data_IF_263547573142
#
_entry.id   IF_263547573142
#
_cell.length_a   1.000
_cell.length_b   1.000
_cell.length_c   1.000
_cell.angle_alpha   90.00
_cell.angle_beta   90.00
_cell.angle_gamma   90.00
#
_symmetry.space_group_name_H-M   'P 1'
#
loop_
_entity.id
_entity.type
_entity.pdbx_description
1 polymer ?
#
# COMPACT_ATOMS: atom_id res chain seq x y z
N UNK A 1 -4.19 2.01 9.30
CA UNK A 1 -4.98 2.98 10.03
C UNK A 1 -4.16 3.45 10.69
N UNK A 2 -4.08 5.30 10.52
CA UNK A 2 -3.34 5.63 11.08
C UNK A 2 -3.34 5.82 12.94
N UNK A 3 -4.60 5.96 13.19
CA UNK A 3 -4.70 5.56 14.62
C UNK A 3 -4.47 4.15 15.43
N UNK A 4 -4.28 3.30 15.10
CA UNK A 4 -4.53 1.98 15.18
C UNK A 4 -3.82 1.58 16.87
N UNK A 5 -2.12 1.77 16.58
CA UNK A 5 -1.60 1.65 17.91
C UNK A 5 -1.91 2.75 18.72
N UNK A 6 -2.58 3.95 18.41
CA UNK A 6 -3.35 4.76 19.75
C UNK A 6 -4.29 4.07 20.51
N UNK A 7 -5.33 3.46 19.63
CA UNK A 7 -6.58 3.00 20.01
C UNK A 7 -6.17 1.73 20.67
N UNK A 8 -5.12 1.14 20.76
CA UNK A 8 -4.78 -0.17 21.34
C UNK A 8 -4.35 0.55 22.61
N UNK A 9 -3.41 0.76 22.55
CA UNK A 9 -2.69 1.76 23.79
C UNK A 9 -3.98 2.24 25.30
N UNK A 10 -4.57 2.91 24.37
CA UNK A 10 -6.15 3.95 24.91
C UNK A 10 -6.74 2.90 25.79
N UNK A 11 -7.06 1.56 24.81
CA UNK A 11 -8.26 0.73 24.99
C UNK A 11 -7.48 -0.02 26.10
N UNK A 12 -6.15 -0.42 26.00
CA UNK A 12 -5.86 -1.27 27.59
C UNK A 12 -5.74 -0.07 28.51
N UNK A 13 -6.09 1.00 28.51
CA UNK A 13 -5.62 2.05 30.00
C UNK A 13 -4.35 2.47 29.92
N UNK A 14 -3.83 2.60 28.75
CA UNK A 14 -2.44 3.48 28.80
C UNK A 14 -2.60 4.93 28.77
N UNK A 15 -2.72 6.10 29.21
CA UNK A 15 -2.78 7.44 28.76
C UNK A 15 -1.75 7.50 29.23
N UNK A 16 -0.16 7.71 28.83
CA UNK A 16 1.15 8.26 29.47
C UNK A 16 1.19 9.25 28.22
N UNK A 17 0.39 9.64 27.61
CA UNK A 17 0.70 10.69 26.70
C UNK A 17 -0.09 11.58 26.56
N UNK A 18 -1.24 11.44 27.88
CA UNK A 18 -2.08 12.90 28.11
C UNK A 18 -1.86 13.14 29.62
N UNK A 19 -2.34 14.35 29.56
CA UNK A 19 -1.78 14.99 30.80
C UNK A 19 -2.67 14.59 32.17
N UNK A 20 -4.05 13.89 31.56
CA UNK A 20 -5.21 13.48 32.49
C UNK A 20 -5.64 12.42 32.20
N UNK A 21 -6.37 11.47 33.09
CA UNK A 21 -6.87 10.66 32.54
C UNK A 21 -8.59 10.97 31.65
N UNK A 22 -9.50 11.79 32.33
CA UNK A 22 -10.07 12.97 31.33
C UNK A 22 -9.59 13.07 29.75
N UNK A 23 -8.76 13.52 29.59
CA UNK A 23 -7.86 13.96 28.25
C UNK A 23 -8.19 12.21 27.43
N UNK A 24 -7.76 11.15 28.31
CA UNK A 24 -7.29 10.17 27.60
C UNK A 24 -8.65 9.11 27.54
N UNK A 25 -9.76 9.55 28.08
CA UNK A 25 -11.36 9.45 28.04
C UNK A 25 -12.04 9.86 26.92
N UNK A 26 -11.41 11.04 26.34
CA UNK A 26 -12.12 11.69 25.40
C UNK A 26 -11.71 11.69 23.84
N UNK A 27 -10.23 11.09 23.95
CA UNK A 27 -9.48 11.04 23.10
C UNK A 27 -10.04 9.32 22.51
N UNK A 28 -10.09 8.71 23.73
CA UNK A 28 -10.65 7.05 22.95
C UNK A 28 -12.06 7.57 22.55
N UNK A 29 -12.87 8.45 23.12
CA UNK A 29 -14.38 8.61 22.41
C UNK A 29 -14.22 9.07 21.15
N UNK A 30 -13.16 10.25 21.00
CA UNK A 30 -12.73 10.71 19.81
C UNK A 30 -12.49 9.66 18.35
N UNK A 31 -11.56 8.75 18.76
CA UNK A 31 -11.71 7.66 17.90
C UNK A 31 -12.75 6.56 17.77
N UNK A 32 -13.76 6.04 18.93
CA UNK A 32 -15.00 5.80 18.71
C UNK A 32 -15.35 6.74 17.98
N UNK A 33 -16.04 7.77 17.82
CA UNK A 33 -16.77 8.45 17.22
C UNK A 33 -16.44 8.61 15.90
N UNK A 34 -15.39 8.44 15.19
CA UNK A 34 -15.08 8.22 14.10
C UNK A 34 -16.04 6.88 13.29
N UNK A 35 -14.91 5.62 14.26
CA UNK A 35 -15.50 4.31 13.73
C UNK A 35 -17.05 4.21 13.71
N UNK A 36 -17.84 4.14 14.74
CA UNK A 36 -19.03 4.46 15.08
C UNK A 36 -20.43 5.06 14.39
N UNK A 37 -19.71 6.23 13.44
CA UNK A 37 -20.61 7.16 12.56
C UNK A 37 -21.30 8.20 13.87
N UNK A 38 -20.32 8.43 14.50
CA UNK A 38 -21.18 9.26 15.75
C UNK A 38 -22.45 8.23 16.67
N UNK A 39 -22.53 7.29 16.38
CA UNK A 39 -23.53 6.58 17.36
C UNK A 39 -23.21 6.41 18.34
N UNK A 40 -23.95 7.02 19.38
CA UNK A 40 -23.72 7.21 21.26
C UNK A 40 -23.85 6.12 21.83
N UNK A 41 -24.98 5.08 21.66
CA UNK A 41 -24.94 4.03 22.02
C UNK A 41 -23.48 2.95 21.97
N UNK A 42 -23.31 3.04 20.29
CA UNK A 42 -21.87 2.13 20.02
C UNK A 42 -20.91 2.66 20.83
N UNK A 43 -20.52 4.04 20.92
CA UNK A 43 -19.67 4.26 21.70
C UNK A 43 -19.75 3.93 22.84
N UNK A 44 -20.39 4.23 24.14
CA UNK A 44 -20.35 3.73 24.98
C UNK A 44 -20.48 2.54 25.66
N UNK A 45 -20.59 1.37 24.31
CA UNK A 45 -20.98 0.05 24.64
C UNK A 45 -19.53 -0.36 24.34
N UNK A 46 -18.95 0.55 23.64
CA UNK A 46 -17.51 -0.16 23.10
C UNK A 46 -16.73 0.76 24.23
N UNK A 47 -16.85 1.78 24.87
CA UNK A 47 -15.92 2.30 25.56
C UNK A 47 -16.32 1.22 27.14
N UNK A 48 -17.23 1.08 27.26
CA UNK A 48 -17.20 -0.16 28.68
C UNK A 48 -16.36 -1.04 28.75
N UNK A 49 -15.66 -1.68 27.35
CA UNK A 49 -15.10 -2.60 27.25
C UNK A 49 -13.38 -2.44 27.61
N UNK A 50 -13.28 -1.20 27.33
CA UNK A 50 -11.57 -0.43 27.65
C UNK A 50 -11.24 -0.86 28.81
N UNK A 51 -10.15 -0.71 29.48
CA UNK A 51 -9.22 -0.38 30.54
C UNK A 51 -9.98 0.51 31.08
N UNK A 52 -10.18 2.03 30.28
CA UNK A 52 -10.80 2.95 31.11
C UNK A 52 -11.70 3.41 31.33
N UNK A 53 -12.56 2.68 31.52
CA UNK A 53 -14.16 2.25 31.83
C UNK A 53 -14.07 2.61 33.24
N UNK A 54 -14.66 3.42 34.41
CA UNK A 54 -14.83 3.61 36.00
C UNK A 54 -16.31 3.97 35.93
N UNK A 55 -16.42 4.13 37.47
CA UNK A 55 -17.93 4.32 37.79
C UNK A 55 -18.30 5.33 37.84
N UNK A 56 -17.23 6.29 37.64
CA UNK A 56 -17.25 7.66 37.69
C UNK A 56 -18.19 8.01 35.72
N UNK A 57 -17.78 7.21 34.67
CA UNK A 57 -18.46 7.00 33.78
C UNK A 57 -20.53 7.43 33.93
N UNK A 58 -20.89 6.49 34.95
CA UNK A 58 -21.91 6.88 35.37
C UNK A 58 -22.49 7.50 36.36
N UNK A 59 -21.30 8.70 36.83
CA UNK A 59 -21.97 9.87 37.94
C UNK A 59 -22.47 11.19 36.70
N UNK A 60 -23.19 11.54 37.71
CA UNK A 60 -23.80 13.04 37.56
C UNK A 60 -23.06 14.18 37.54
N UNK A 61 -22.81 15.09 36.10
CA UNK A 61 -21.50 15.67 36.45
C UNK A 61 -21.69 17.21 36.38
N UNK A 62 -22.51 17.42 35.50
CA UNK A 62 -22.95 18.38 34.98
C UNK A 62 -24.68 18.93 35.78
N UNK A 63 -24.65 20.01 35.65
CA UNK A 63 -25.90 20.87 36.52
C UNK A 63 -27.07 20.42 36.17
N UNK A 64 -26.83 20.33 34.33
CA UNK A 64 -28.31 19.44 33.46
C UNK A 64 -28.64 18.05 33.72
N UNK A 65 -27.75 17.21 35.11
CA UNK A 65 -28.54 15.90 34.88
C UNK A 65 -27.79 14.79 34.42
N UNK A 66 -26.41 15.20 33.09
CA UNK A 66 -25.89 14.19 32.31
C UNK A 66 -24.62 13.77 32.98
N UNK A 67 -24.42 12.48 33.06
CA UNK A 67 -23.83 11.67 33.48
C UNK A 67 -22.00 12.25 32.71
N UNK A 68 -20.95 12.13 33.16
CA UNK A 68 -19.67 12.27 33.10
C UNK A 68 -19.47 11.77 31.43
N UNK A 69 -19.45 10.52 31.47
CA UNK A 69 -19.55 9.73 30.19
C UNK A 69 -20.35 10.19 29.50
N UNK A 70 -21.63 10.21 29.01
CA UNK A 70 -22.72 11.27 28.31
C UNK A 70 -21.91 12.23 27.83
N UNK A 71 -21.62 13.28 28.29
CA UNK A 71 -20.69 14.23 28.19
C UNK A 71 -19.71 14.25 27.43
N UNK A 72 -18.54 13.40 28.08
CA UNK A 72 -17.77 12.99 27.15
C UNK A 72 -18.01 12.53 25.38
N UNK A 73 -18.68 11.84 25.31
CA UNK A 73 -19.28 11.38 24.33
C UNK A 73 -20.07 11.98 23.18
N UNK A 74 -20.66 12.81 24.10
CA UNK A 74 -21.36 14.47 23.59
C UNK A 74 -20.76 15.34 22.83
N UNK A 75 -19.25 15.56 23.75
CA UNK A 75 -18.43 16.48 23.23
C UNK A 75 -17.02 16.03 22.24
N UNK A 76 -17.06 14.42 21.98
CA UNK A 76 -16.52 13.52 20.97
C UNK A 76 -17.38 13.95 19.81
N UNK A 77 -18.61 13.76 19.69
CA UNK A 77 -19.39 13.54 18.26
C UNK A 77 -19.42 15.08 17.85
N UNK A 78 -19.62 15.81 18.68
CA UNK A 78 -19.53 17.52 18.50
C UNK A 78 -18.22 17.81 17.34
N UNK A 79 -17.19 17.35 18.36
CA UNK A 79 -15.53 17.44 17.74
C UNK A 79 -15.35 16.61 16.25
N UNK A 80 -16.16 15.46 15.98
CA UNK A 80 -15.77 14.59 15.04
C UNK A 80 -15.86 15.17 14.04
N UNK A 81 -15.39 16.03 13.40
CA UNK A 81 -15.28 16.48 11.93
C UNK A 81 -16.09 15.21 10.86
N UNK A 82 -15.26 14.40 10.65
CA UNK A 82 -15.21 12.72 9.83
C UNK A 82 -16.02 12.09 10.40
N UNK A 83 -16.59 10.73 9.51
CA UNK A 83 -16.99 9.78 10.39
C UNK A 83 -16.58 8.81 9.02
N UNK A 84 -16.26 7.35 9.72
CA UNK A 84 -15.80 6.38 8.88
C UNK A 84 -17.02 6.15 7.58
N UNK A 85 -16.89 6.48 6.31
CA UNK A 85 -17.74 5.33 5.27
C UNK A 85 -16.91 4.57 5.03
N UNK A 86 -17.70 3.48 4.97
CA UNK A 86 -16.96 2.32 4.51
C UNK A 86 -16.99 2.40 3.09
N UNK A 87 -15.97 2.03 2.65
CA UNK A 87 -15.45 2.25 1.32
C UNK A 87 -16.43 1.38 0.53
N UNK A 88 -16.38 -0.03 1.14
CA UNK A 88 -17.77 -0.73 0.39
C UNK A 88 -19.23 -0.92 0.56
N UNK A 89 -20.04 -1.02 -0.29
CA UNK A 89 -21.32 -0.65 -0.15
C UNK A 89 -21.57 -1.39 1.25
N UNK A 90 -22.38 -0.76 2.18
CA UNK A 90 -22.21 -1.32 3.35
C UNK A 90 -23.90 -1.85 3.99
N UNK A 91 -24.84 -1.58 2.94
CA UNK A 91 -26.60 -1.82 3.06
C UNK A 91 -26.56 -3.01 1.74
N UNK A 92 -27.64 -3.72 1.84
CA UNK A 92 -28.57 -4.61 0.96
C UNK A 92 -28.47 -3.97 -0.50
N UNK A 93 -29.30 -2.59 0.04
CA UNK A 93 -30.11 -1.75 -1.17
C UNK A 93 -29.03 -1.18 -2.07
N UNK A 94 -27.88 -0.53 -1.15
CA UNK A 94 -26.65 -0.47 -1.91
C UNK A 94 -26.11 -1.40 -2.99
N UNK A 95 -25.87 -2.15 -2.47
CA UNK A 95 -25.53 -3.83 -3.41
C UNK A 95 -26.26 -3.93 -4.45
N UNK A 96 -27.54 -3.76 -4.18
CA UNK A 96 -28.78 -4.48 -5.26
C UNK A 96 -29.17 -3.36 -6.33
N UNK A 97 -28.45 -1.69 -6.06
CA UNK A 97 -28.49 -1.04 -6.99
C UNK A 97 -27.07 -1.30 -8.15
N UNK A 98 -26.24 -1.70 -7.77
CA UNK A 98 -25.25 -1.98 -8.40
C UNK A 98 -25.50 -3.37 -9.42
N UNK A 99 -25.67 -4.78 -8.73
CA UNK A 99 -26.28 -5.55 -8.86
C UNK A 99 -26.87 -5.49 -10.36
N UNK A 100 -28.28 -4.75 -10.28
CA UNK A 100 -29.15 -4.69 -11.25
C UNK A 100 -28.39 -4.14 -12.43
N UNK A 101 -27.19 -3.07 -12.53
CA UNK A 101 -26.41 -2.82 -13.09
C UNK A 101 -25.22 -3.58 -13.96
N UNK A 102 -25.60 -4.88 -13.92
CA UNK A 102 -25.28 -6.37 -14.60
C UNK A 102 -23.58 -6.02 -14.32
N UNK A 103 -22.96 -6.50 -15.50
CA UNK A 103 -21.57 -6.58 -15.56
C UNK A 103 -20.70 -5.25 -15.30
N UNK A 104 -21.39 -3.67 -15.79
CA UNK A 104 -20.65 -2.38 -15.29
C UNK A 104 -21.41 -2.38 -13.43
N UNK A 105 -22.36 -3.02 -13.32
CA UNK A 105 -22.40 -2.48 -12.01
C UNK A 105 -20.99 -3.57 -10.78
N UNK A 106 -21.09 -4.86 -11.28
CA UNK A 106 -20.17 -5.96 -10.71
C UNK A 106 -18.79 -4.77 -11.16
N UNK A 107 -18.29 -4.16 -11.62
CA UNK A 107 -17.08 -3.55 -11.99
C UNK A 107 -16.62 -2.13 -11.32
N UNK A 108 -17.84 -1.78 -10.77
CA UNK A 108 -17.98 -0.49 -10.08
C UNK A 108 -17.86 -1.31 -8.34
N UNK A 109 -18.19 -2.05 -8.42
CA UNK A 109 -17.98 -2.54 -6.89
C UNK A 109 -17.01 -3.40 -6.64
N UNK A 110 -16.25 -3.62 -8.04
CA UNK A 110 -15.08 -4.46 -8.07
C UNK A 110 -14.02 -3.39 -7.69
N UNK A 111 -13.78 -1.86 -8.24
CA UNK A 111 -13.40 -0.64 -8.39
C UNK A 111 -13.23 0.06 -6.99
N UNK A 112 -14.36 -0.25 -5.99
CA UNK A 112 -14.49 0.13 -4.66
C UNK A 112 -13.54 -1.13 -3.59
N UNK A 113 -13.87 -2.23 -3.89
CA UNK A 113 -13.12 -3.05 -3.47
C UNK A 113 -11.25 -2.82 -3.81
N UNK A 114 -11.05 -2.77 -5.21
CA UNK A 114 -9.75 -2.49 -5.62
C UNK A 114 -9.24 -1.12 -4.84
N UNK A 115 -9.62 -0.33 -5.25
CA UNK A 115 -9.15 1.26 -4.14
C UNK A 115 -8.06 0.59 -3.32
N UNK A 116 -7.34 1.93 -3.71
CA UNK A 116 -5.72 1.60 -2.82
C UNK A 116 -4.63 0.47 -3.12
N UNK A 117 -5.36 -0.47 -3.65
CA UNK A 117 -4.70 -1.76 -3.78
C UNK A 117 -4.13 -2.51 -5.28
N UNK A 118 -5.58 -2.14 -6.05
CA UNK A 118 -5.00 -2.03 -7.56
C UNK A 118 -4.99 -1.21 -8.30
N UNK A 119 -4.15 -0.89 -9.49
CA UNK A 119 -4.37 -0.21 -10.32
C UNK A 119 -4.05 -0.77 -11.67
N UNK A 120 -4.49 -0.38 -12.85
CA UNK A 120 -4.59 -0.54 -14.42
C UNK A 120 -3.81 0.52 -14.89
N UNK A 121 -2.42 -0.20 -15.58
CA UNK A 121 -1.56 0.72 -16.17
C UNK A 121 -2.00 0.60 -18.07
N UNK A 122 -2.47 2.03 -18.54
CA UNK A 122 -2.81 1.72 -19.69
C UNK A 122 -2.23 1.90 -20.83
N UNK A 123 -0.89 2.22 -20.54
CA UNK A 123 0.38 2.38 -20.82
C UNK A 123 1.06 1.18 -21.31
N UNK A 124 1.30 0.68 -20.12
CA UNK A 124 2.23 -0.62 -20.08
C UNK A 124 0.57 -1.61 -20.17
N UNK A 125 -0.35 -1.84 -20.25
CA UNK A 125 -1.36 -2.73 -20.60
C UNK A 125 -1.09 -3.64 -19.62
N UNK A 126 -1.41 -3.88 -18.07
CA UNK A 126 -1.14 -4.44 -17.02
C UNK A 126 -1.70 -3.95 -15.78
N UNK A 127 -2.14 -4.97 -15.21
CA UNK A 127 -2.76 -4.65 -13.86
C UNK A 127 -1.75 -4.43 -12.76
N UNK A 128 -1.44 -3.77 -11.75
CA UNK A 128 -0.75 -3.59 -10.64
C UNK A 128 -1.50 -3.79 -9.36
N UNK A 129 -0.39 -4.54 -8.38
CA UNK A 129 -1.49 -4.74 -7.08
C UNK A 129 -0.09 -4.17 -6.08
N UNK A 130 -0.59 -3.22 -5.44
CA UNK A 130 -0.06 -2.84 -3.68
C UNK A 130 0.00 -4.16 -3.14
N UNK A 131 1.23 -5.08 -2.71
CA UNK A 131 1.40 -5.38 -1.47
C UNK A 131 3.01 -5.04 -1.42
N UNK A 132 3.36 -5.25 0.26
CA UNK A 132 4.38 -5.07 0.99
C UNK A 132 5.27 -4.01 0.81
N UNK A 133 4.74 -2.78 0.70
CA UNK A 133 5.46 -1.76 0.40
C UNK A 133 5.87 -1.13 -0.84
N UNK A 134 5.16 -1.95 -2.16
CA UNK A 134 5.26 -2.02 -3.35
C UNK A 134 4.70 -2.05 -4.72
N UNK A 135 4.58 -1.73 -5.99
CA UNK A 135 3.74 -1.91 -6.45
C UNK A 135 4.16 -3.01 -7.78
N UNK A 136 3.42 -4.45 -7.54
CA UNK A 136 4.20 -4.89 -8.53
C UNK A 136 3.11 -5.46 -9.56
N UNK A 137 3.99 -6.02 -10.82
CA UNK A 137 3.32 -6.21 -12.16
C UNK A 137 2.46 -7.26 -12.07
N UNK A 138 1.14 -7.51 -12.23
CA UNK A 138 0.59 -8.85 -12.59
C UNK A 138 1.00 -9.83 -13.63
N UNK A 139 2.09 -10.90 -13.65
CA UNK A 139 2.51 -11.43 -14.28
C UNK A 139 1.79 -13.20 -14.60
N UNK A 140 0.91 -13.46 -13.64
CA UNK A 140 0.36 -14.99 -13.60
C UNK A 140 -1.22 -14.47 -13.52
N UNK A 141 -1.80 -13.44 -13.92
CA UNK A 141 -3.43 -13.15 -13.78
C UNK A 141 -4.06 -13.34 -12.64
N UNK A 142 -3.21 -13.04 -11.24
CA UNK A 142 -3.70 -13.08 -9.86
C UNK A 142 -4.39 -11.84 -10.06
N UNK A 143 -4.74 -11.40 -10.48
CA UNK A 143 -6.10 -10.04 -10.76
C UNK A 143 -7.25 -10.55 -11.24
N UNK A 144 -7.48 -11.82 -11.72
CA UNK A 144 -8.57 -12.23 -12.59
C UNK A 144 -8.91 -12.93 -11.19
N UNK A 145 -7.82 -13.85 -10.95
CA UNK A 145 -8.48 -14.59 -9.44
C UNK A 145 -8.91 -13.77 -8.44
N UNK A 146 -8.07 -12.88 -8.37
CA UNK A 146 -8.14 -12.15 -6.53
C UNK A 146 -9.73 -11.32 -7.00
N UNK A 147 -10.02 -10.89 -8.16
CA UNK A 147 -11.69 -10.23 -8.59
C UNK A 147 -12.72 -11.24 -8.62
N UNK A 148 -12.79 -12.51 -8.85
CA UNK A 148 -13.54 -13.48 -8.95
C UNK A 148 -13.90 -13.67 -7.57
N UNK A 149 -12.61 -13.90 -6.59
CA UNK A 149 -12.64 -14.21 -5.05
C UNK A 149 -13.05 -13.21 -3.90
N UNK A 150 -12.85 -11.34 -4.45
CA UNK A 150 -13.12 -10.44 -3.47
C UNK A 150 -15.10 -10.42 -4.17
N UNK A 151 -15.72 -10.76 -5.31
CA UNK A 151 -16.94 -10.17 -5.31
C UNK A 151 -17.84 -11.42 -5.15
N UNK A 152 -17.26 -12.76 -5.55
CA UNK A 152 -18.09 -13.71 -4.29
C UNK A 152 -18.18 -13.70 -3.15
N UNK A 153 -16.89 -13.33 -2.65
CA UNK A 153 -16.96 -12.85 -1.51
C UNK A 153 -18.31 -11.92 -0.82
N UNK A 154 -18.52 -11.17 -1.31
CA UNK A 154 -19.21 -9.89 -1.52
C UNK A 154 -20.71 -10.32 -1.27
N UNK A 155 -20.74 -11.07 -2.43
CA UNK A 155 -22.50 -11.32 -2.38
C UNK A 155 -22.69 -12.63 -2.00
N UNK A 156 -22.06 -13.19 -1.64
CA UNK A 156 -22.32 -14.59 -0.61
C UNK A 156 -22.48 -13.59 0.94
N UNK A 157 -21.75 -12.67 0.94
CA UNK A 157 -21.88 -12.14 2.74
C UNK A 157 -23.07 -11.78 2.35
N UNK A 158 -23.90 -10.70 1.34
CA UNK A 158 -24.82 -9.89 1.41
C UNK A 158 -26.04 -11.06 1.39
N UNK A 159 -25.76 -11.96 0.88
CA UNK A 159 -26.88 -12.91 0.53
C UNK A 159 -26.95 -13.76 2.15
N UNK A 160 -26.32 -13.74 2.85
CA UNK A 160 -26.44 -13.98 4.55
C UNK A 160 -27.18 -12.87 5.43
N UNK A 161 -26.76 -11.97 4.52
CA UNK A 161 -27.28 -10.85 5.21
C UNK A 161 -28.94 -10.54 5.07
N UNK A 162 -28.96 -11.13 3.92
CA UNK A 162 -30.53 -11.10 3.35
C UNK A 162 -31.26 -12.06 4.09
N UNK A 163 -30.44 -13.62 4.54
CA UNK A 163 -31.26 -14.83 4.79
C UNK A 163 -31.49 -14.09 6.71
N UNK A 164 -30.69 -13.26 7.15
CA UNK A 164 -31.26 -12.56 8.08
C UNK A 164 -32.01 -11.77 8.32
N UNK A 165 -32.68 -11.16 7.57
CA UNK A 165 -33.40 -10.08 7.67
C UNK A 165 -34.99 -10.78 7.41
N UNK A 166 -34.60 -11.68 6.37
CA UNK A 166 -35.94 -12.58 5.97
C UNK A 166 -36.28 -13.57 7.19
N UNK A 167 -35.42 -13.89 8.10
CA UNK A 167 -35.65 -14.83 9.55
C UNK A 167 -36.54 -13.58 10.33
N UNK A 168 -35.47 -12.38 10.58
CA UNK A 168 -36.27 -11.17 11.91
C UNK A 168 -37.92 -10.71 11.29
N UNK A 169 -37.99 -10.51 9.93
CA UNK A 169 -39.36 -10.38 9.62
C UNK A 169 -40.60 -11.36 9.47
N UNK A 170 -40.00 -12.30 9.52
CA UNK A 170 -40.73 -13.53 9.20
C UNK A 170 -41.35 -13.60 11.24
N UNK A 171 -40.37 -13.69 12.14
CA UNK A 171 -40.31 -13.78 13.31
C UNK A 171 -41.63 -12.93 13.94
N UNK A 172 -41.58 -11.84 13.37
CA UNK A 172 -42.77 -10.32 13.68
C UNK A 172 -44.39 -11.23 13.28
N UNK A 173 -44.70 -11.83 12.56
CA UNK A 173 -45.66 -12.76 12.13
C UNK A 173 -46.84 -11.40 11.64
N UNK A 174 -46.16 -10.27 10.96
CA UNK A 174 -46.56 -9.44 10.44
C UNK A 174 -47.11 -9.66 8.49
N UNK A 175 -48.35 -9.86 8.34
CA UNK A 175 -49.15 -9.92 7.11
C UNK A 175 -48.50 -9.06 6.04
N UNK A 176 -48.23 -7.80 6.58
CA UNK A 176 -47.58 -6.72 5.71
C UNK A 176 -46.26 -7.25 5.12
N UNK A 177 -45.21 -7.55 6.11
CA UNK A 177 -43.96 -8.34 5.84
C UNK A 177 -44.25 -9.33 4.45
N UNK A 178 -44.90 -9.93 4.33
CA UNK A 178 -44.69 -11.01 2.96
C UNK A 178 -44.45 -10.52 1.74
N UNK A 179 -44.78 -9.62 1.10
CA UNK A 179 -44.37 -8.87 0.03
C UNK A 179 -42.91 -8.49 -0.11
N UNK A 180 -42.38 -7.91 1.41
CA UNK A 180 -40.97 -8.03 1.55
C UNK A 180 -40.15 -9.13 1.42
N UNK A 181 -40.63 -10.21 2.46
CA UNK A 181 -40.03 -11.25 2.21
C UNK A 181 -39.73 -11.96 1.32
N UNK A 182 -40.52 -12.21 0.48
CA UNK A 182 -40.28 -12.74 -0.90
C UNK A 182 -39.62 -11.91 -1.86
N UNK A 183 -39.47 -10.30 -1.79
CA UNK A 183 -38.70 -9.66 -2.63
C UNK A 183 -37.20 -9.81 -1.94
N UNK A 184 -37.20 -10.31 -0.94
CA UNK A 184 -36.10 -10.35 -0.06
C UNK A 184 -35.01 -12.06 -0.72
N UNK A 185 -35.92 -12.95 -0.68
CA UNK A 185 -35.62 -14.55 -0.98
C UNK A 185 -35.41 -14.06 -2.72
N UNK A 186 -35.87 -13.73 -3.67
CA UNK A 186 -35.74 -13.38 -4.95
C UNK A 186 -34.65 -12.77 -5.08
N UNK A 187 -34.07 -12.04 -4.65
CA UNK A 187 -32.96 -11.14 -4.43
C UNK A 187 -31.83 -11.97 -3.88
N UNK A 188 -31.90 -12.78 -2.65
CA UNK A 188 -30.96 -13.53 -2.56
C UNK A 188 -30.70 -14.53 -3.30
N UNK A 189 -31.69 -15.37 -4.31
CA UNK A 189 -31.16 -16.28 -5.25
C UNK A 189 -30.29 -15.86 -6.18
N UNK A 190 -30.72 -14.87 -6.67
CA UNK A 190 -30.49 -13.80 -7.32
C UNK A 190 -29.33 -13.98 -7.77
N UNK A 191 -28.67 -13.50 -6.00
CA UNK A 191 -27.13 -12.90 -5.33
C UNK A 191 -26.34 -14.66 -5.98
N UNK A 192 -26.98 -15.54 -5.33
CA UNK A 192 -26.03 -16.58 -5.35
C UNK A 192 -26.26 -17.28 -7.26
N UNK A 193 -27.27 -16.94 -7.76
CA UNK A 193 -26.80 -17.59 -9.26
C UNK A 193 -25.77 -16.53 -9.76
N UNK A 194 -25.45 -14.65 -9.60
CA UNK A 194 -24.63 -13.92 -9.67
C UNK A 194 -23.39 -14.96 -9.35
N UNK A 195 -23.01 -15.30 -8.16
CA UNK A 195 -21.73 -15.88 -7.89
C UNK A 195 -21.35 -16.87 -8.96
N UNK A 196 -22.42 -18.01 -9.35
CA UNK A 196 -22.26 -18.76 -10.25
C UNK A 196 -21.79 -18.48 -11.50
N UNK A 197 -22.32 -17.08 -12.13
CA UNK A 197 -22.34 -16.39 -13.41
C UNK A 197 -20.58 -15.91 -12.94
N UNK A 198 -20.20 -15.34 -12.06
CA UNK A 198 -19.11 -14.94 -11.76
C UNK A 198 -17.50 -15.92 -12.12
N UNK A 199 -17.96 -17.25 -11.86
CA UNK A 199 -17.10 -18.49 -12.52
C UNK A 199 -17.03 -18.49 -13.82
N UNK A 200 -17.61 -17.41 -14.69
CA UNK A 200 -17.60 -17.22 -16.19
C UNK A 200 -16.49 -16.61 -16.98
N UNK A 201 -15.48 -17.35 -17.47
CA UNK A 201 -14.30 -16.58 -17.47
C UNK A 201 -14.96 -15.19 -18.60
N UNK A 202 -15.61 -15.67 -19.64
CA UNK A 202 -16.08 -14.06 -20.24
C UNK A 202 -16.62 -12.99 -19.95
N UNK A 203 -17.91 -13.24 -18.82
CA UNK A 203 -18.21 -12.31 -17.82
C UNK A 203 -16.96 -11.91 -16.88
N UNK A 204 -16.58 -12.46 -16.05
CA UNK A 204 -15.36 -11.54 -15.61
C UNK A 204 -14.07 -11.18 -16.45
N UNK A 205 -14.00 -11.15 -17.77
CA UNK A 205 -13.16 -10.47 -18.20
C UNK A 205 -13.41 -9.56 -18.36
N UNK A 206 -15.09 -9.17 -18.66
CA UNK A 206 -15.23 -8.36 -18.88
C UNK A 206 -15.58 -7.25 -17.88
N UNK A 207 -16.20 -7.65 -16.88
CA UNK A 207 -15.84 -6.81 -15.51
C UNK A 207 -14.45 -6.22 -15.33
N UNK A 208 -13.54 -6.52 -15.66
CA UNK A 208 -12.14 -6.05 -15.27
C UNK A 208 -11.71 -4.79 -16.72
N UNK A 209 -12.21 -5.81 -17.33
CA UNK A 209 -12.06 -4.40 -18.76
C UNK A 209 -12.61 -3.26 -18.19
N UNK A 210 -13.93 -3.54 -17.69
CA UNK A 210 -14.45 -2.09 -17.64
C UNK A 210 -13.80 -1.45 -16.51
N UNK A 211 -13.41 -1.83 -15.38
CA UNK A 211 -12.62 -1.73 -13.77
C UNK A 211 -11.41 -1.31 -14.05
N UNK A 212 -10.87 -1.01 -15.49
CA UNK A 212 -9.89 -0.78 -15.96
C UNK A 212 -9.87 1.18 -16.14
N UNK A 213 -11.00 1.43 -16.85
CA UNK A 213 -11.52 2.63 -16.46
C UNK A 213 -11.80 3.31 -14.99
N UNK A 214 -11.90 2.89 -14.16
CA UNK A 214 -12.05 3.25 -12.80
C UNK A 214 -10.96 3.31 -11.78
N UNK A 215 -9.92 2.08 -12.10
CA UNK A 215 -8.42 2.52 -11.31
C UNK A 215 -7.00 2.50 -12.66
N UNK A 216 -7.35 4.06 -13.24
CA UNK A 216 -6.58 4.14 -14.28
C UNK A 216 -5.54 4.91 -13.70
N UNK A 217 -3.56 4.10 -14.05
CA UNK A 217 -2.61 4.98 -13.25
C UNK A 217 -1.61 5.19 -14.93
N UNK A 218 -0.66 5.96 -14.81
CA UNK A 218 0.24 6.05 -15.28
C UNK A 218 1.60 5.49 -15.21
N UNK A 219 2.30 4.79 -16.38
CA UNK A 219 3.41 4.62 -15.71
C UNK A 219 4.54 5.39 -15.20
N UNK A 220 5.03 7.25 -15.91
CA UNK A 220 5.26 7.97 -15.36
C UNK A 220 5.30 8.50 -14.38
N UNK A 221 3.72 8.08 -13.26
CA UNK A 221 3.95 8.43 -12.07
C UNK A 221 4.56 7.11 -11.10
N UNK A 222 4.93 6.16 -11.40
CA UNK A 222 5.83 5.62 -10.25
C UNK A 222 6.89 5.87 -10.52
N UNK A 223 7.94 5.90 -9.31
CA UNK A 223 9.27 5.63 -8.56
C UNK A 223 9.78 7.71 -9.11
N UNK A 224 8.92 8.23 -9.15
CA UNK A 224 8.84 9.58 -9.75
C UNK A 224 9.48 10.60 -8.61
N UNK A 225 9.17 10.35 -7.40
CA UNK A 225 10.54 10.94 -6.15
C UNK A 225 11.74 10.51 -6.25
N UNK A 226 12.54 11.03 -6.80
CA UNK A 226 14.01 11.16 -6.53
C UNK A 226 14.60 10.91 -5.01
N UNK A 227 14.05 11.27 -4.33
CA UNK A 227 14.47 11.47 -2.53
C UNK A 227 14.10 10.58 -1.45
N UNK A 228 12.46 9.94 -2.09
CA UNK A 228 12.02 9.03 -1.49
C UNK A 228 12.39 7.34 -1.95
N UNK A 229 13.44 6.74 -0.44
CA UNK A 229 14.13 5.31 -1.07
C UNK A 229 12.62 4.41 -0.67
N UNK A 230 12.39 3.31 -1.11
CA UNK A 230 11.81 2.55 -0.55
C UNK A 230 12.48 1.55 0.08
N UNK A 231 12.35 0.94 1.00
CA UNK A 231 12.98 0.21 2.09
C UNK A 231 12.00 -0.93 2.44
N UNK A 232 12.43 -1.72 3.10
CA UNK A 232 11.50 -3.06 3.51
C UNK A 232 10.65 -3.04 4.56
N UNK A 233 10.94 -1.83 5.39
CA UNK A 233 10.00 -1.09 6.39
C UNK A 233 9.30 0.04 6.70
N UNK A 234 9.22 0.76 5.16
CA UNK A 234 9.38 1.76 5.13
C UNK A 234 9.79 3.07 3.97
N UNK A 235 9.07 4.03 3.69
CA UNK A 235 9.23 5.06 2.99
C UNK A 235 10.78 5.85 3.18
N UNK A 236 11.95 5.98 3.28
CA UNK A 236 13.19 6.60 3.97
C UNK A 236 13.25 8.22 3.04
N UNK A 237 12.56 9.13 3.43
CA UNK A 237 12.92 10.40 3.21
C UNK A 237 14.75 11.06 3.35
N UNK A 238 15.52 11.28 2.14
CA UNK A 238 16.32 11.17 2.37
C UNK A 238 17.19 12.41 2.33
N UNK A 239 15.57 13.72 2.18
CA UNK A 239 16.16 15.23 2.50
C UNK A 239 15.59 15.22 4.38
N UNK A 240 14.70 15.01 4.48
CA UNK A 240 14.55 15.18 6.07
C UNK A 240 14.87 13.72 7.14
N UNK A 241 15.49 12.83 6.28
CA UNK A 241 15.91 12.05 7.47
C UNK A 241 15.15 11.04 8.07
N UNK A 242 13.83 11.09 7.77
CA UNK A 242 12.43 10.26 8.32
C UNK A 242 12.31 8.96 7.77
N UNK A 243 11.73 8.00 8.55
CA UNK A 243 11.50 6.97 7.78
C UNK A 243 9.91 7.00 8.17
N UNK A 244 9.37 7.14 7.08
CA UNK A 244 7.53 7.16 6.94
C UNK A 244 7.08 5.77 6.72
N UNK A 245 5.84 5.61 7.22
CA UNK A 245 4.70 4.51 7.02
C UNK A 245 5.07 4.24 5.26
N UNK A 246 5.00 2.85 4.45
CA UNK A 246 4.49 2.72 3.67
C UNK A 246 2.85 3.23 3.15
N UNK A 247 2.84 4.04 1.89
CA UNK A 247 1.61 4.35 1.52
C UNK A 247 1.74 3.89 -0.15
N UNK A 248 0.03 3.42 -0.37
CA UNK A 248 0.62 3.16 -2.10
C UNK A 248 0.34 4.24 -2.83
N UNK A 249 0.29 5.55 -2.31
CA UNK A 249 0.40 6.97 -2.65
C UNK A 249 1.53 7.43 -3.26
N UNK A 250 2.97 6.61 -2.25
CA UNK A 250 3.89 6.98 -2.75
C UNK A 250 4.57 6.14 -4.30
N UNK A 251 3.52 5.42 -4.44
CA UNK A 251 3.78 4.68 -6.33
C UNK A 251 5.28 4.32 -6.61
N UNK A 252 5.88 3.16 -5.90
CA UNK A 252 7.13 2.77 -5.75
C UNK A 252 6.72 1.62 -6.79
N UNK A 253 7.67 1.28 -7.95
CA UNK A 253 7.50 -0.16 -8.05
C UNK A 253 8.81 -0.89 -7.96
N UNK A 254 9.96 0.02 -7.58
CA UNK A 254 11.46 -0.54 -6.88
C UNK A 254 10.96 -0.34 -5.24
N UNK A 255 11.59 -1.70 -4.64
CA UNK A 255 11.89 -1.56 -2.87
C UNK A 255 13.84 -2.38 -2.58
N UNK A 256 14.46 -1.75 -1.97
CA UNK A 256 15.61 -2.28 -1.18
C UNK A 256 14.93 -3.50 -0.66
N UNK A 257 15.92 -4.61 -0.20
CA UNK A 257 15.36 -5.66 0.78
C UNK A 257 16.05 -5.51 2.35
N UNK A 258 16.33 -4.56 2.40
CA UNK A 258 17.03 -4.11 4.03
C UNK A 258 15.88 -3.33 4.60
N UNK A 259 16.09 -3.68 5.69
CA UNK A 259 15.04 -2.52 7.18
C UNK A 259 16.04 -1.39 7.66
N UNK A 260 15.76 -0.50 7.40
CA UNK A 260 16.60 1.00 8.33
C UNK A 260 16.63 0.87 9.91
N UNK A 261 17.92 1.42 10.20
CA UNK A 261 17.62 1.12 11.28
C UNK A 261 18.87 2.47 11.96
N UNK A 262 17.98 3.46 12.66
CA UNK A 262 19.13 4.54 13.14
C UNK A 262 20.15 3.98 13.56
N UNK A 263 21.45 4.52 13.43
CA UNK A 263 22.46 4.31 14.51
C UNK A 263 23.14 2.77 14.16
N UNK A 264 22.52 2.14 13.47
CA UNK A 264 23.16 0.42 13.30
C UNK A 264 24.69 1.04 12.36
N UNK A 265 25.54 0.67 13.10
CA UNK A 265 27.21 0.18 12.77
C UNK A 265 27.63 -0.93 12.04
N UNK A 266 28.45 -0.85 10.43
CA UNK A 266 28.03 -1.88 10.02
C UNK A 266 29.92 -2.07 9.53
N UNK A 267 30.46 -2.56 10.88
CA UNK A 267 31.50 -2.94 11.39
C UNK A 267 32.49 -3.74 10.31
N UNK A 268 31.89 -5.22 9.84
CA UNK A 268 32.82 -6.03 8.21
C UNK A 268 32.39 -4.91 7.43
N UNK A 269 32.02 -4.78 7.20
CA UNK A 269 31.69 -3.40 5.55
C UNK A 269 32.86 -2.50 5.72
N UNK A 270 32.93 -1.44 7.35
CA UNK A 270 34.07 -0.60 7.00
C UNK A 270 35.32 -1.20 7.01
N UNK A 271 35.65 -2.57 7.87
CA UNK A 271 36.97 -3.11 7.72
C UNK A 271 36.98 -3.59 6.52
N UNK A 272 36.03 -4.29 5.33
CA UNK A 272 36.31 -4.06 4.05
C UNK A 272 36.50 -3.06 3.49
N UNK A 273 36.10 -2.15 3.84
CA UNK A 273 36.39 -1.20 2.84
C UNK A 273 38.27 -0.84 2.91
N UNK A 274 38.39 -0.36 4.02
CA UNK A 274 39.68 -0.13 5.14
C UNK A 274 40.95 -1.20 4.20
N UNK A 275 40.48 -2.64 3.90
CA UNK A 275 41.36 -3.42 3.47
C UNK A 275 41.02 -3.22 1.47
N UNK A 276 40.01 -3.19 1.14
CA UNK A 276 40.10 -3.13 -0.34
C UNK A 276 40.96 -1.89 -0.95
N UNK A 277 40.64 -0.86 -0.31
CA UNK A 277 41.49 0.67 -0.28
C UNK A 277 42.58 0.64 0.41
N UNK A 278 43.43 -0.48 1.21
CA UNK A 278 44.53 -0.33 1.67
C UNK A 278 44.60 0.99 3.02
N UNK A 279 43.73 1.18 3.30
CA UNK A 279 43.42 2.29 4.09
C UNK A 279 43.16 3.70 3.79
N UNK A 280 43.16 3.80 2.74
CA UNK A 280 43.11 5.19 1.85
C UNK A 280 41.78 5.79 2.25
N UNK A 281 41.71 7.24 3.54
CA UNK A 281 40.67 7.49 3.71
C UNK A 281 39.85 8.75 2.91
N UNK A 282 40.46 9.03 1.49
CA UNK A 282 39.99 10.05 1.11
C UNK A 282 39.30 8.53 -0.33
N UNK A 283 39.72 8.08 -1.06
CA UNK A 283 39.47 7.45 -1.41
C UNK A 283 38.10 6.47 -1.19
N UNK A 284 38.03 5.87 0.38
CA UNK A 284 37.08 5.59 0.75
C UNK A 284 35.86 6.55 1.01
N UNK A 285 36.14 7.77 1.40
CA UNK A 285 35.52 9.01 1.94
C UNK A 285 34.49 9.04 -0.11
N UNK A 286 35.22 9.09 -0.88
CA UNK A 286 35.09 9.26 -2.24
C UNK A 286 33.64 8.11 -2.71
N UNK A 287 33.99 6.85 -2.50
CA UNK A 287 33.13 5.89 -2.89
C UNK A 287 31.95 5.76 -1.94
N UNK A 288 32.07 5.91 -0.78
CA UNK A 288 30.80 6.56 0.08
C UNK A 288 29.92 7.66 -0.21
N UNK A 289 30.02 8.23 -0.51
CA UNK A 289 29.21 9.54 -1.30
C UNK A 289 29.11 9.15 -2.82
N UNK A 290 29.57 8.71 -3.70
CA UNK A 290 29.12 8.13 -4.80
C UNK A 290 27.98 6.77 -4.58
N UNK A 291 28.22 5.74 -3.67
CA UNK A 291 27.02 5.33 -3.39
C UNK A 291 25.78 5.98 -2.78
N UNK A 292 26.30 7.02 -1.98
CA UNK A 292 25.41 7.81 -0.99
C UNK A 292 24.43 8.49 -2.39
N UNK A 293 25.08 8.99 -2.82
CA UNK A 293 24.79 9.58 -3.96
C UNK A 293 23.68 8.79 -5.07
N UNK A 294 24.17 7.54 -5.36
CA UNK A 294 23.48 6.87 -6.03
C UNK A 294 22.33 6.16 -5.13
N UNK A 295 22.00 6.75 -4.16
CA UNK A 295 20.64 6.04 -3.36
C UNK A 295 19.52 6.91 -3.68
N UNK A 296 20.45 8.39 -4.04
CA UNK A 296 19.27 8.88 -4.37
C UNK A 296 18.80 8.92 -5.87
N UNK A 297 17.22 9.54 -6.32
CA UNK A 297 17.21 9.24 -7.42
C UNK A 297 17.69 10.53 -8.76
N UNK A 298 18.57 11.19 -7.76
CA UNK A 298 19.28 12.46 -8.69
C UNK A 298 19.98 11.93 -10.11
N UNK A 299 20.22 12.82 -10.58
CA UNK A 299 21.01 12.77 -12.42
C UNK A 299 22.06 13.31 -12.51
N UNK A 300 22.11 14.85 -11.68
CA UNK A 300 22.98 15.83 -11.77
C UNK A 300 24.12 15.58 -12.74
N UNK A 301 24.66 15.21 -11.65
CA UNK A 301 26.66 15.06 -12.17
C UNK A 301 26.68 13.98 -13.27
N UNK A 302 25.84 13.52 -13.87
CA UNK A 302 25.87 12.67 -15.27
C UNK A 302 27.16 11.61 -15.47
N UNK A 303 27.49 11.54 -14.25
CA UNK A 303 28.66 10.66 -14.40
C UNK A 303 28.85 9.36 -14.46
N UNK A 304 30.19 8.97 -14.61
CA UNK A 304 30.02 7.25 -15.00
C UNK A 304 31.70 7.29 -14.39
N UNK A 305 31.56 5.92 -13.12
CA UNK A 305 32.80 5.51 -12.64
C UNK A 305 33.33 4.66 -13.37
N UNK A 306 34.37 4.33 -13.05
CA UNK A 306 35.46 3.24 -13.70
C UNK A 306 35.95 2.72 -12.38
N UNK A 307 35.50 1.47 -11.93
CA UNK A 307 36.43 0.79 -11.15
C UNK A 307 37.46 -0.04 -11.58
N UNK A 308 38.79 0.52 -11.41
CA UNK A 308 39.83 -0.17 -12.20
C UNK A 308 40.80 -1.00 -11.18
N UNK A 309 41.51 -1.41 -11.25
CA UNK A 309 42.50 -2.52 -10.60
C UNK A 309 42.29 -3.70 -10.97
N UNK A 310 43.41 -4.25 -10.45
CA UNK A 310 43.98 -5.75 -10.95
C UNK A 310 42.44 -7.16 -10.26
N UNK A 311 42.47 -7.64 -11.07
CA UNK A 311 41.93 -8.90 -10.48
C UNK A 311 42.05 -9.50 -9.31
N UNK A 312 40.62 -10.37 -8.67
CA UNK A 312 40.74 -10.45 -6.76
C UNK A 312 41.12 -9.61 -6.02
N UNK A 313 40.54 -8.13 -6.56
CA UNK A 313 40.46 -6.81 -4.96
C UNK A 313 39.46 -6.86 -4.66
N UNK A 314 38.31 -7.73 -4.52
CA UNK A 314 37.21 -7.84 -3.88
C UNK A 314 35.84 -6.70 -4.22
N UNK A 315 36.09 -6.47 -6.20
CA UNK A 315 35.52 -5.68 -6.55
C UNK A 315 33.80 -6.28 -6.78
N UNK A 316 34.12 -7.34 -7.21
CA UNK A 316 32.56 -8.33 -7.19
C UNK A 316 31.70 -8.98 -5.80
N UNK A 317 33.12 -8.64 -4.77
CA UNK A 317 32.04 -8.79 -3.46
C UNK A 317 31.51 -7.38 -3.05
N UNK A 318 32.07 -6.14 -3.56
CA UNK A 318 31.81 -5.00 -3.15
C UNK A 318 29.88 -4.89 -4.12
N UNK A 319 30.33 -4.94 -5.22
CA UNK A 319 28.93 -5.24 -5.60
C UNK A 319 27.87 -5.69 -5.53
N UNK A 320 28.55 -7.23 -4.99
CA UNK A 320 27.52 -8.17 -4.45
C UNK A 320 26.78 -7.62 -3.15
N UNK A 321 27.72 -6.97 -2.37
CA UNK A 321 26.89 -6.37 -1.31
C UNK A 321 25.87 -5.45 -1.69
N UNK A 322 26.50 -4.71 -2.53
CA UNK A 322 25.39 -3.02 -2.97
C UNK A 322 24.06 -3.68 -3.23
N UNK A 323 24.13 -5.12 -4.36
CA UNK A 323 23.25 -5.46 -5.25
C UNK A 323 21.96 -6.33 -3.84
N UNK A 324 22.47 -6.90 -3.06
CA UNK A 324 21.82 -7.14 -2.29
C UNK A 324 21.09 -6.34 -0.74
N UNK A 325 21.80 -5.32 -0.83
CA UNK A 325 21.39 -3.94 0.08
C UNK A 325 20.23 -2.72 -0.78
N UNK A 326 20.44 -2.86 -2.11
CA UNK A 326 19.45 -1.64 -2.72
C UNK A 326 18.66 -2.25 -3.60
N UNK A 327 18.43 -3.75 -3.72
CA UNK A 327 17.69 -4.76 -4.30
C UNK A 327 17.15 -4.46 -5.79
N UNK A 328 15.95 -4.27 -6.14
CA UNK A 328 15.44 -3.74 -7.05
C UNK A 328 15.99 -2.48 -7.89
N UNK A 329 16.65 -1.76 -6.87
CA UNK A 329 17.20 -0.63 -7.62
C UNK A 329 18.58 -1.15 -8.01
N UNK A 330 19.62 -2.32 -8.30
CA UNK A 330 20.46 -2.46 -8.53
C UNK A 330 19.84 -3.15 -9.55
N UNK A 331 20.67 -2.96 -10.98
CA UNK A 331 20.68 -3.26 -12.68
C UNK A 331 22.06 -3.74 -12.76
N UNK A 332 22.28 -4.91 -13.23
CA UNK A 332 23.48 -5.59 -13.97
C UNK A 332 22.78 -5.15 -15.47
N UNK A 333 23.54 -4.91 -16.02
CA UNK A 333 23.21 -4.51 -17.90
C UNK A 333 24.55 -5.38 -18.86
N UNK A 334 24.49 -5.45 -19.90
CA UNK A 334 26.00 -6.03 -20.59
C UNK A 334 26.63 -4.67 -21.05
N UNK A 335 28.02 -4.81 -21.45
CA UNK A 335 28.36 -3.70 -21.89
C UNK A 335 28.17 -3.33 -23.26
N UNK A 336 27.32 -4.79 -23.62
CA UNK A 336 26.99 -4.28 -25.58
C UNK A 336 26.27 -3.37 -25.80
N UNK A 337 25.35 -3.38 -24.24
CA UNK A 337 24.05 -1.80 -24.37
C UNK A 337 24.48 -0.51 -24.16
N UNK A 338 26.02 -0.42 -23.99
CA UNK A 338 26.49 0.88 -23.41
C UNK A 338 27.31 1.04 -24.65
N UNK A 339 27.80 0.19 -25.61
CA UNK A 339 28.45 0.14 -27.11
C UNK A 339 28.24 0.88 -28.31
N UNK A 340 28.33 1.58 -28.73
CA UNK A 340 28.38 2.19 -30.26
C UNK A 340 28.21 1.19 -31.15
N UNK A 341 26.90 0.70 -31.60
CA UNK A 341 26.48 -0.23 -32.79
C UNK A 341 26.39 0.64 -33.89
N UNK A 342 26.48 -0.49 -34.87
CA UNK A 342 26.42 0.17 -36.32
C UNK A 342 24.69 -0.41 -36.87
N UNK A 343 24.52 -1.07 -36.33
CA UNK A 343 23.00 -1.68 -36.20
C UNK A 343 22.00 -1.20 -34.84
N UNK A 344 20.69 -0.98 -34.46
CA UNK A 344 19.99 -0.92 -33.33
C UNK A 344 19.58 -2.36 -33.44
N UNK A 345 20.15 -2.79 -32.58
CA UNK A 345 19.08 -4.48 -32.08
C UNK A 345 17.93 -4.27 -31.19
N UNK A 346 16.84 -4.79 -31.15
CA UNK A 346 15.74 -5.02 -29.92
C UNK A 346 16.01 -5.18 -28.60
N UNK A 347 17.37 -5.56 -28.74
CA UNK A 347 17.88 -6.05 -27.38
C UNK A 347 18.64 -4.64 -26.14
N UNK A 348 18.77 -3.77 -26.99
CA UNK A 348 19.29 -2.39 -26.43
C UNK A 348 17.55 -1.41 -25.96
N UNK A 349 16.85 -1.77 -26.87
CA UNK A 349 15.34 -1.24 -25.86
C UNK A 349 14.60 -2.02 -24.91
N UNK A 350 15.23 -3.44 -24.78
CA UNK A 350 14.80 -4.20 -23.47
C UNK A 350 15.60 -3.79 -22.16
N UNK A 351 16.98 -3.59 -22.64
CA UNK A 351 18.01 -3.50 -21.49
C UNK A 351 17.30 -1.78 -21.37
N UNK A 352 17.01 -0.65 -22.12
CA UNK A 352 16.65 0.49 -21.72
C UNK A 352 15.49 0.40 -20.91
N UNK A 353 14.56 -0.45 -20.60
CA UNK A 353 12.85 -0.67 -20.08
C UNK A 353 13.56 -0.84 -18.31
N UNK A 354 14.62 -2.06 -18.76
CA UNK A 354 14.86 -2.38 -17.34
C UNK A 354 16.26 -1.72 -16.36
N UNK A 355 16.59 -0.62 -16.90
CA UNK A 355 17.08 0.79 -16.18
C UNK A 355 16.05 1.47 -15.35
N UNK A 356 14.80 1.57 -16.03
CA UNK A 356 13.59 2.25 -15.40
C UNK A 356 13.78 2.33 -14.57
N UNK A 357 13.79 3.38 -13.43
CA UNK A 357 13.41 3.61 -11.99
C UNK A 357 15.31 3.16 -11.03
N UNK A 358 16.10 2.24 -11.91
CA UNK A 358 16.94 1.88 -10.85
C UNK A 358 17.93 2.99 -10.59
N UNK A 359 18.58 3.21 -9.28
CA UNK A 359 19.46 4.18 -9.19
C UNK A 359 21.11 3.80 -9.00
N UNK A 360 20.88 2.45 -9.42
CA UNK A 360 22.94 1.71 -9.55
C UNK A 360 22.38 1.03 -10.52
N UNK A 361 23.51 1.36 -11.92
CA UNK A 361 23.38 0.11 -13.04
C UNK A 361 24.83 -0.13 -13.25
N UNK A 362 25.28 -1.26 -13.00
CA UNK A 362 26.70 -2.04 -13.40
C UNK A 362 26.72 -2.38 -14.15
N UNK A 363 27.74 -2.17 -15.17
CA UNK A 363 28.25 -2.61 -16.18
C UNK A 363 29.14 -3.64 -15.96
N UNK A 364 29.85 -5.03 -17.02
CA UNK A 364 30.98 -5.36 -17.26
C UNK A 364 31.80 -5.06 -17.78
N UNK A 365 33.43 -5.06 -17.99
CA UNK A 365 34.16 -4.40 -18.46
C UNK A 365 33.99 -3.87 -19.92
N UNK A 366 34.58 -3.13 -20.49
CA UNK A 366 34.65 -2.34 -21.33
C UNK A 366 35.75 -2.96 -22.29
N UNK A 367 35.50 -3.85 -23.30
CA UNK A 367 36.51 -4.30 -24.22
C UNK A 367 37.95 -3.34 -24.27
N UNK A 368 38.73 -3.47 -24.66
CA UNK A 368 40.17 -2.84 -25.23
C UNK A 368 39.48 -2.54 -26.93
N UNK A 369 39.51 -1.13 -27.20
CA UNK A 369 39.41 -0.91 -28.40
C UNK A 369 38.13 -0.39 -28.76
N UNK A 370 37.11 -0.92 -28.34
CA UNK A 370 35.71 -0.89 -28.19
C UNK A 370 35.12 0.79 -27.57
N UNK A 371 34.61 2.02 -28.62
CA UNK A 371 34.24 3.29 -28.37
C UNK A 371 32.41 2.87 -27.96
N UNK A 372 32.83 3.99 -26.46
CA UNK A 372 30.94 3.59 -25.87
C UNK A 372 29.89 4.71 -26.87
N UNK A 373 29.07 4.55 -26.69
CA UNK A 373 27.82 5.01 -27.65
C UNK A 373 27.43 6.59 -26.80
N UNK A 374 27.98 7.58 -27.32
CA UNK A 374 28.10 8.88 -26.38
C UNK A 374 26.37 9.51 -26.02
N UNK A 375 25.31 8.97 -27.62
CA UNK A 375 24.42 9.44 -27.58
C UNK A 375 23.47 8.26 -26.50
N UNK A 376 24.15 7.50 -25.97
CA UNK A 376 23.49 6.83 -25.07
C UNK A 376 23.93 6.74 -23.49
N UNK A 377 24.58 7.09 -23.73
CA UNK A 377 25.28 7.34 -22.34
C UNK A 377 25.28 8.83 -22.10
N UNK A 378 25.28 9.94 -22.63
CA UNK A 378 24.41 11.41 -22.49
C UNK A 378 22.86 11.04 -22.66
#
# INVERSE_FOLDING_TARGET
SKQKDKFERLFKGDIAEYSSQSEGDLALCSILAFWTVRNNSLIDKVFRQSALFRQKWDDKHFSDGTTYGQSTINKSIENCTEVYTPKLPSNIEEIKRYFLNQERGDAELLSKIFEEIYLYDHIAQCWLNFSNGVWNQDQENQTLKNAVEKLTKLYLNTSIEVDRQVAELSAEKNKANRERIRQLEDFRDDLRERVRKLNNRSRITNVLKLAESWLPTSTWKFDSDSMKLNLANGIYDLNDNVLEEHSHEHLCLKQTKVSYKKGATAVYWIDFLNTIFSGDQELIRFVRQAVGYSLSGLCDPQALIFCYGSGANGKSTFFGVLRDLIGDYYQGIQIETLLANRFQSSSTQYDRARVKGARMVVSDEVPEGRKLNESLVK
#
